data_IF_673987620646
#
_entry.id   IF_673987620646
#
_cell.length_a   1.000
_cell.length_b   1.000
_cell.length_c   1.000
_cell.angle_alpha   90.00
_cell.angle_beta   90.00
_cell.angle_gamma   90.00
#
_symmetry.space_group_name_H-M   'P 1'
#
loop_
_entity.id
_entity.type
_entity.pdbx_description
1 polymer ?
#
# COMPACT_ATOMS: atom_id res chain seq x y z
N UNK A 1 5.63 31.40 -23.54
CA UNK A 1 5.37 29.70 -24.30
C UNK A 1 5.35 28.80 -23.19
N UNK A 2 5.99 28.51 -22.13
CA UNK A 2 6.03 27.83 -21.02
C UNK A 2 4.83 27.37 -20.93
N UNK A 3 3.95 28.81 -19.94
CA UNK A 3 2.45 28.76 -19.83
C UNK A 3 1.34 27.88 -20.34
N UNK A 4 1.12 27.72 -22.22
CA UNK A 4 0.25 26.79 -22.60
C UNK A 4 0.93 25.81 -22.47
N UNK A 5 1.68 24.95 -22.75
CA UNK A 5 1.96 23.67 -22.30
C UNK A 5 1.61 23.17 -21.22
N UNK A 6 1.78 24.31 -19.85
CA UNK A 6 1.33 23.59 -18.18
C UNK A 6 0.14 23.52 -18.55
N UNK A 7 -0.58 25.06 -18.47
CA UNK A 7 -1.93 24.35 -19.04
C UNK A 7 -2.61 22.40 -19.75
N UNK A 8 -1.99 22.60 -20.89
CA UNK A 8 -2.43 21.53 -21.66
C UNK A 8 -2.31 20.31 -21.09
N UNK A 9 -0.80 20.10 -20.43
CA UNK A 9 -0.15 19.13 -19.34
C UNK A 9 -1.11 18.96 -18.43
N UNK A 10 -1.78 19.71 -17.77
CA UNK A 10 -2.73 19.99 -16.54
C UNK A 10 -3.71 19.71 -16.76
N UNK A 11 -4.76 19.74 -18.02
CA UNK A 11 -5.87 19.35 -19.19
C UNK A 11 -5.59 18.09 -18.77
N UNK A 12 -4.41 17.18 -19.64
CA UNK A 12 -4.52 15.94 -19.87
C UNK A 12 -4.19 14.83 -18.45
N UNK A 13 -4.13 15.29 -17.87
CA UNK A 13 -3.37 14.38 -16.45
C UNK A 13 -4.93 14.80 -15.72
N UNK A 14 -5.51 15.99 -15.91
CA UNK A 14 -7.15 15.74 -15.45
C UNK A 14 -8.09 14.88 -16.08
N UNK A 15 -7.99 14.90 -17.38
CA UNK A 15 -8.66 13.61 -18.06
C UNK A 15 -8.41 12.27 -17.87
N UNK A 16 -7.31 11.66 -17.81
CA UNK A 16 -6.52 10.91 -17.58
C UNK A 16 -6.69 10.19 -15.99
N UNK A 17 -7.06 11.04 -15.18
CA UNK A 17 -7.03 10.99 -14.08
C UNK A 17 -5.54 10.68 -13.22
N UNK A 18 -4.51 11.77 -13.05
CA UNK A 18 -3.24 11.82 -13.12
C UNK A 18 -2.61 12.72 -11.74
N UNK A 19 -3.38 12.72 -10.91
CA UNK A 19 -3.51 14.10 -9.61
C UNK A 19 -2.35 14.40 -9.35
N UNK A 20 -1.12 12.86 -9.55
CA UNK A 20 0.36 13.21 -8.94
C UNK A 20 1.41 13.82 -10.47
N UNK A 21 1.07 13.07 -11.26
CA UNK A 21 1.67 14.11 -12.50
C UNK A 21 1.63 15.25 -12.28
N UNK A 22 0.10 15.78 -11.95
CA UNK A 22 -0.31 17.26 -12.26
C UNK A 22 -0.07 18.40 -11.54
N UNK A 23 0.47 17.64 -10.37
CA UNK A 23 1.42 18.07 -8.58
C UNK A 23 2.65 18.40 -9.29
N UNK A 24 2.68 17.32 -9.74
CA UNK A 24 4.58 16.65 -9.19
C UNK A 24 5.69 16.86 -10.27
N UNK A 25 4.81 16.99 -11.88
CA UNK A 25 5.48 16.77 -12.89
C UNK A 25 6.51 18.21 -12.74
N UNK A 26 6.71 19.24 -12.64
CA UNK A 26 7.54 20.92 -12.86
C UNK A 26 8.80 20.46 -11.77
N UNK A 27 8.66 19.69 -11.05
CA UNK A 27 9.74 19.94 -9.84
C UNK A 27 10.71 18.28 -10.09
N UNK A 28 9.84 17.22 -10.85
CA UNK A 28 10.50 16.20 -11.30
C UNK A 28 11.07 16.60 -12.35
N UNK A 29 10.66 17.56 -13.60
CA UNK A 29 11.18 17.99 -14.64
C UNK A 29 12.63 18.22 -14.34
N UNK A 30 12.89 19.62 -13.38
CA UNK A 30 14.15 20.13 -12.65
C UNK A 30 14.63 19.17 -12.16
N UNK A 31 14.66 18.28 -12.05
CA UNK A 31 15.44 17.16 -10.86
C UNK A 31 15.98 16.80 -12.10
N UNK A 32 15.10 15.91 -13.24
CA UNK A 32 15.14 15.17 -13.99
C UNK A 32 16.84 16.13 -15.24
N UNK A 33 16.16 17.28 -15.30
CA UNK A 33 17.19 18.33 -15.69
C UNK A 33 18.63 18.79 -14.82
N UNK A 34 18.92 18.69 -13.72
CA UNK A 34 19.93 18.68 -13.04
C UNK A 34 20.34 16.92 -13.06
N UNK A 35 20.06 16.40 -12.98
CA UNK A 35 20.81 14.48 -13.03
C UNK A 35 20.88 14.57 -14.89
N UNK A 36 20.93 15.30 -15.61
CA UNK A 36 21.36 14.99 -17.05
C UNK A 36 20.16 13.73 -17.46
N UNK A 37 19.09 13.37 -16.78
CA UNK A 37 18.47 12.24 -16.99
C UNK A 37 17.69 12.24 -18.93
N UNK A 38 17.89 11.19 -19.22
CA UNK A 38 16.99 11.06 -20.68
C UNK A 38 15.86 11.27 -20.63
N UNK A 39 15.16 11.78 -21.33
CA UNK A 39 13.89 11.54 -21.80
C UNK A 39 12.85 10.37 -20.94
N UNK A 40 13.54 9.55 -21.37
CA UNK A 40 12.83 7.81 -21.23
C UNK A 40 12.67 7.98 -19.59
N UNK A 41 14.09 8.35 -19.06
CA UNK A 41 14.24 8.17 -17.31
C UNK A 41 13.30 8.70 -16.71
N UNK A 42 12.85 10.78 -16.86
CA UNK A 42 11.92 11.54 -16.76
C UNK A 42 10.73 10.91 -16.86
N UNK A 43 10.27 10.37 -18.03
CA UNK A 43 9.07 9.36 -18.08
C UNK A 43 8.68 8.49 -17.12
N UNK A 44 9.75 7.61 -17.14
CA UNK A 44 9.35 6.40 -15.94
C UNK A 44 9.37 7.37 -14.96
N UNK A 45 10.08 7.68 -14.31
CA UNK A 45 9.74 8.17 -12.81
C UNK A 45 8.65 9.36 -12.07
N UNK A 46 8.53 10.15 -13.77
CA UNK A 46 6.65 10.43 -13.44
C UNK A 46 5.51 9.17 -13.58
N UNK A 47 5.77 8.39 -13.79
CA UNK A 47 4.83 7.39 -14.27
C UNK A 47 5.18 6.74 -12.76
N UNK A 48 5.95 6.31 -12.14
CA UNK A 48 6.39 5.62 -11.39
C UNK A 48 6.13 6.30 -9.84
N UNK A 49 5.91 7.75 -9.79
CA UNK A 49 5.37 8.42 -8.90
C UNK A 49 4.08 8.54 -8.67
N UNK A 50 3.52 8.26 -9.78
CA UNK A 50 1.53 7.83 -10.17
C UNK A 50 1.46 6.56 -9.09
N UNK A 51 2.06 6.09 -9.88
CA UNK A 51 1.82 4.29 -9.71
C UNK A 51 2.18 4.22 -8.43
N UNK A 52 3.20 4.81 -7.57
CA UNK A 52 3.39 4.66 -6.04
C UNK A 52 2.21 5.37 -5.27
N UNK A 53 1.66 6.26 -5.42
CA UNK A 53 0.46 7.72 -4.98
C UNK A 53 -0.57 6.51 -5.18
N UNK A 54 -1.16 6.00 -6.12
CA UNK A 54 -2.05 5.00 -6.52
C UNK A 54 -2.21 4.00 -5.50
N UNK A 55 -0.96 3.34 -5.72
CA UNK A 55 -1.14 1.89 -4.46
C UNK A 55 -1.32 2.43 -3.00
N UNK A 56 -0.61 3.35 -2.56
CA UNK A 56 -0.82 4.19 -1.51
C UNK A 56 -1.86 4.58 -1.05
N UNK A 57 -3.33 5.22 -1.49
CA UNK A 57 -4.25 5.32 -1.88
C UNK A 57 -5.09 4.35 -1.77
N UNK A 58 -5.16 3.47 -2.62
CA UNK A 58 -6.16 2.43 -2.50
C UNK A 58 -5.54 1.29 -1.28
N UNK A 59 -4.17 1.35 -0.80
CA UNK A 59 -4.18 0.70 0.78
C UNK A 59 -4.77 0.95 1.38
N UNK A 60 -4.43 2.60 1.76
CA UNK A 60 -5.46 3.33 2.52
C UNK A 60 -6.65 3.34 3.20
N UNK A 61 -7.49 3.06 1.48
CA UNK A 61 -8.75 3.27 1.46
C UNK A 61 -9.40 1.76 1.83
N UNK A 62 -8.62 0.78 1.14
CA UNK A 62 -8.78 -0.77 2.05
C UNK A 62 -8.63 -0.81 3.35
N UNK A 63 -7.81 -0.43 4.17
CA UNK A 63 -7.30 0.03 5.76
C UNK A 63 -8.86 0.26 6.08
N UNK A 64 -8.74 1.44 5.67
CA UNK A 64 -10.04 2.30 6.04
C UNK A 64 -11.39 1.49 6.22
N UNK A 65 -11.85 0.85 5.07
CA UNK A 65 -12.92 0.40 4.82
C UNK A 65 -13.02 -1.24 5.13
N UNK A 66 -11.92 -1.78 6.30
CA UNK A 66 -11.80 -2.96 6.83
C UNK A 66 -12.27 -2.86 8.72
N UNK A 67 -12.33 -1.40 8.87
CA UNK A 67 -12.57 -0.96 10.18
C UNK A 67 -12.42 -1.56 11.49
N UNK A 68 -11.11 -2.17 10.68
CA UNK A 68 -10.65 -2.76 12.52
C UNK A 68 -9.85 -1.54 13.45
N UNK A 69 -10.75 -2.47 14.80
CA UNK A 69 -10.56 -1.84 15.82
C UNK A 69 -9.42 -1.23 16.32
N UNK A 70 -8.24 -1.71 15.84
CA UNK A 70 -6.96 -1.15 16.32
C UNK A 70 -5.95 -1.96 15.21
N UNK A 71 -5.42 -0.95 14.74
CA UNK A 71 -4.01 -1.62 14.07
C UNK A 71 -2.95 -2.41 14.66
N UNK A 72 -3.10 -3.73 14.66
CA UNK A 72 -1.85 -4.74 14.87
C UNK A 72 -1.30 -5.21 14.21
N UNK A 73 0.25 -5.32 14.41
CA UNK A 73 1.05 -6.51 13.33
C UNK A 73 1.54 -7.53 14.16
N UNK A 74 1.97 -8.09 13.52
CA UNK A 74 2.30 -9.96 14.15
C UNK A 74 3.33 -9.33 14.94
N UNK A 75 4.42 -8.61 14.63
CA UNK A 75 5.01 -8.47 15.36
C UNK A 75 4.94 -7.82 16.59
N UNK A 76 3.93 -7.26 17.11
CA UNK A 76 3.65 -6.66 18.66
C UNK A 76 2.75 -7.94 19.31
N UNK A 77 2.56 -9.33 18.64
CA UNK A 77 1.81 -10.41 18.78
C UNK A 77 3.09 -11.29 20.02
N UNK A 78 2.56 -11.25 21.25
CA UNK A 78 2.90 -11.99 22.13
C UNK A 78 2.65 -13.40 22.19
N UNK A 79 3.60 -13.89 21.04
CA UNK A 79 3.31 -15.86 21.12
C UNK A 79 4.23 -16.70 22.68
N UNK A 80 4.34 -15.83 23.46
CA UNK A 80 4.93 -16.37 24.78
C UNK A 80 3.54 -16.76 25.71
N UNK A 81 3.22 -15.55 25.69
CA UNK A 81 1.46 -15.45 26.09
C UNK A 81 0.76 -17.15 26.00
N UNK A 82 1.03 -17.05 24.97
CA UNK A 82 0.17 -18.25 24.18
C UNK A 82 1.15 -19.74 23.83
N UNK A 83 1.66 -20.49 24.43
CA UNK A 83 2.85 -20.90 24.17
C UNK A 83 2.41 -22.53 23.25
N UNK A 84 1.09 -22.48 23.45
CA UNK A 84 0.23 -23.54 22.79
C UNK A 84 -0.18 -23.45 20.95
N UNK A 85 0.33 -21.75 20.54
CA UNK A 85 -0.10 -21.67 19.10
C UNK A 85 0.98 -21.80 18.61
N UNK A 86 1.08 -22.57 17.36
CA UNK A 86 2.42 -22.55 16.48
C UNK A 86 2.55 -21.40 15.75
N UNK A 87 3.78 -20.76 16.00
CA UNK A 87 3.93 -19.35 15.66
C UNK A 87 4.47 -19.32 13.94
N UNK A 88 5.25 -20.53 13.77
CA UNK A 88 5.36 -21.09 12.19
C UNK A 88 4.33 -20.90 11.34
N UNK A 89 3.07 -21.56 11.66
CA UNK A 89 1.76 -21.50 11.26
C UNK A 89 1.05 -20.30 10.43
N UNK A 90 1.31 -19.16 11.88
CA UNK A 90 0.89 -17.93 11.66
C UNK A 90 1.46 -17.17 11.01
N UNK A 91 3.02 -17.30 10.86
CA UNK A 91 3.53 -16.87 9.76
C UNK A 91 3.44 -17.02 8.69
N UNK A 92 2.78 -18.45 8.12
CA UNK A 92 2.73 -18.72 7.10
C UNK A 92 1.39 -18.38 6.40
N UNK A 93 0.65 -17.95 7.31
CA UNK A 93 -0.73 -17.30 7.39
C UNK A 93 -0.63 -15.71 6.61
N UNK A 94 0.33 -15.17 7.27
CA UNK A 94 0.63 -13.74 6.90
C UNK A 94 0.83 -13.46 5.00
N UNK A 95 1.53 -14.69 4.29
CA UNK A 95 1.52 -15.03 2.75
C UNK A 95 0.26 -14.77 1.74
N UNK A 96 -0.77 -14.98 2.72
CA UNK A 96 -2.16 -14.64 1.93
C UNK A 96 -2.74 -15.74 1.15
N UNK A 97 -2.00 -17.20 1.13
CA UNK A 97 -1.96 -17.75 0.32
C UNK A 97 -3.35 -19.22 -0.36
N UNK A 98 -4.08 -18.75 1.40
CA UNK A 98 -4.92 -19.23 1.78
C UNK A 98 -6.68 -18.50 0.90
N UNK A 99 -6.26 -16.94 0.59
CA UNK A 99 -7.43 -16.34 -0.23
C UNK A 99 -7.13 -17.01 -1.91
N UNK A 100 -5.93 -17.43 -2.20
CA UNK A 100 -5.71 -17.56 -3.81
C UNK A 100 -6.41 -19.61 -3.82
N UNK A 101 -6.24 -19.86 -2.56
CA UNK A 101 -6.90 -21.28 -2.24
C UNK A 101 -8.31 -21.10 -1.72
N UNK A 102 -9.35 -20.04 -1.58
CA UNK A 102 -10.38 -19.97 -0.85
C UNK A 102 -10.84 -20.58 0.40
N UNK A 103 -9.64 -20.83 1.57
CA UNK A 103 -9.71 -21.51 2.84
C UNK A 103 -10.08 -19.97 3.25
N UNK A 104 -11.12 -20.75 4.35
CA UNK A 104 -11.99 -19.64 5.34
C UNK A 104 -10.93 -19.86 6.71
N UNK A 105 -10.61 -18.94 7.17
CA UNK A 105 -9.69 -18.99 8.31
C UNK A 105 -10.44 -18.61 9.76
N UNK A 106 -10.22 -19.53 10.54
CA UNK A 106 -11.17 -19.63 12.05
C UNK A 106 -10.40 -19.46 12.89
N UNK A 107 -10.15 -18.42 13.60
CA UNK A 107 -9.19 -18.32 15.14
C UNK A 107 -10.37 -18.48 16.46
N UNK A 108 -10.13 -19.92 17.05
CA UNK A 108 -10.89 -20.49 17.85
C UNK A 108 -10.24 -20.51 19.34
N UNK A 109 -11.21 -19.98 20.61
CA UNK A 109 -10.19 -20.06 21.94
C UNK A 109 -11.16 -18.60 22.57
N UNK A 110 -10.31 -18.75 23.95
CA UNK A 110 -11.25 -18.10 24.85
C UNK A 110 -11.11 -16.74 25.05
N UNK A 111 -12.21 -15.94 25.46
CA UNK A 111 -12.03 -14.57 25.19
C UNK A 111 -10.46 -13.83 25.88
N UNK A 112 -9.82 -12.79 25.08
CA UNK A 112 -8.70 -12.42 25.74
C UNK A 112 -7.54 -13.10 25.11
N UNK A 113 -7.55 -14.53 24.27
CA UNK A 113 -6.42 -15.23 23.92
C UNK A 113 -5.76 -14.33 22.46
N UNK A 114 -6.25 -13.08 22.32
CA UNK A 114 -5.50 -11.96 21.07
C UNK A 114 -6.01 -12.96 19.53
N UNK A 115 -7.21 -13.42 19.31
CA UNK A 115 -7.80 -13.68 18.56
C UNK A 115 -7.61 -12.50 17.14
N UNK A 116 -8.74 -11.46 17.69
CA UNK A 116 -9.06 -10.34 17.10
C UNK A 116 -7.51 -9.77 16.28
N UNK A 117 -6.86 -10.04 17.39
CA UNK A 117 -5.12 -9.40 16.97
C UNK A 117 -4.53 -9.83 15.71
N UNK A 118 -4.36 -11.45 15.99
CA UNK A 118 -4.18 -11.89 15.19
C UNK A 118 -4.60 -12.19 13.68
N UNK A 119 -6.62 -11.98 13.61
CA UNK A 119 -6.69 -11.92 12.74
C UNK A 119 -6.10 -10.19 11.76
N UNK A 120 -6.39 -9.75 12.91
CA UNK A 120 -6.09 -7.87 12.43
C UNK A 120 -4.35 -8.24 11.39
N UNK A 121 -3.86 -8.33 12.30
CA UNK A 121 -2.48 -9.03 11.76
C UNK A 121 -2.27 -9.84 10.55
N UNK A 122 -2.83 -10.62 10.17
CA UNK A 122 -2.67 -11.70 9.44
C UNK A 122 -4.07 -10.68 7.59
N UNK A 123 -4.33 -9.79 7.91
CA UNK A 123 -5.35 -9.00 7.10
C UNK A 123 -4.00 -7.28 6.73
N UNK A 124 -3.45 -7.35 7.90
CA UNK A 124 -2.33 -6.05 7.54
C UNK A 124 -1.16 -6.55 6.71
N UNK A 125 -0.83 -8.12 6.65
CA UNK A 125 0.28 -8.37 6.30
C UNK A 125 -0.03 -8.50 5.08
#
# INVERSE_FOLDING_TARGET
MSTSIQMLLESHAKVLRLPTIAKHYQNLAREAENQNCTYEEYLCTVLEQEVITRRENQLKRRLKQAKFPLIKTLDSFDFDAQPNLNKAKVLALTKGEFVDRKENLFFIGNPGTGKTHLATAVAMA
#
